data_IF_586093112078
#
_entry.id   IF_586093112078
#
_cell.length_a   1.000
_cell.length_b   1.000
_cell.length_c   1.000
_cell.angle_alpha   90.00
_cell.angle_beta   90.00
_cell.angle_gamma   90.00
#
_symmetry.space_group_name_H-M   'P 1'
#
loop_
_entity.id
_entity.type
_entity.pdbx_description
1 polymer ?
#
# COMPACT_ATOMS: atom_id res chain seq x y z
N UNK A 1 -32.33 -9.08 -12.41
CA UNK A 1 -31.15 -8.77 -12.64
C UNK A 1 -29.98 -9.60 -12.16
N UNK A 2 -28.98 -9.72 -13.28
CA UNK A 2 -27.85 -9.85 -12.38
C UNK A 2 -26.87 -9.75 -11.47
N UNK A 3 -27.01 -10.54 -10.80
CA UNK A 3 -25.87 -9.99 -9.02
C UNK A 3 -24.76 -10.22 -9.66
N UNK A 4 -24.16 -9.35 -8.82
CA UNK A 4 -22.42 -9.18 -8.70
C UNK A 4 -22.10 -9.04 -6.81
N UNK A 5 -21.46 -10.32 -6.44
CA UNK A 5 -20.81 -10.45 -5.59
C UNK A 5 -19.90 -10.01 -5.10
N UNK A 6 -19.82 -8.80 -3.64
CA UNK A 6 -18.41 -8.38 -3.40
C UNK A 6 -18.43 -9.22 -1.98
N UNK A 7 -17.12 -8.86 -1.77
CA UNK A 7 -16.62 -8.89 -0.41
C UNK A 7 -15.74 -7.72 0.16
N UNK A 8 -16.21 -7.22 1.24
CA UNK A 8 -15.03 -6.27 2.01
C UNK A 8 -14.24 -6.54 3.22
N UNK A 9 -12.89 -6.22 2.79
CA UNK A 9 -11.59 -6.95 3.87
C UNK A 9 -11.44 -5.07 4.81
N UNK A 10 -10.68 -5.25 5.57
CA UNK A 10 -9.90 -4.33 6.50
C UNK A 10 -8.51 -5.44 6.40
N UNK A 11 -7.72 -4.59 5.52
CA UNK A 11 -6.28 -4.68 4.78
C UNK A 11 -5.14 -4.41 5.92
N UNK A 12 -4.39 -5.10 5.98
CA UNK A 12 -3.18 -4.85 6.91
C UNK A 12 -3.67 -4.58 8.37
N UNK A 13 -4.51 -5.25 8.64
CA UNK A 13 -4.82 -5.37 10.15
C UNK A 13 -4.82 -7.37 10.56
N UNK A 14 -5.08 -7.38 12.16
CA UNK A 14 -5.44 -8.93 12.63
C UNK A 14 -6.93 -8.37 13.23
N UNK A 15 -7.46 -7.19 13.27
CA UNK A 15 -8.41 -6.46 13.55
C UNK A 15 -9.48 -6.25 13.19
N UNK A 16 -10.74 -5.83 13.28
CA UNK A 16 -12.01 -5.43 12.45
C UNK A 16 -11.59 -3.88 12.84
N UNK A 17 -12.07 -3.10 11.74
CA UNK A 17 -11.96 -1.38 11.64
C UNK A 17 -10.67 -1.24 11.90
N UNK A 18 -9.70 -1.82 11.69
CA UNK A 18 -8.05 -0.95 11.26
C UNK A 18 -7.94 -1.25 9.87
N UNK A 19 -6.75 -1.17 9.80
CA UNK A 19 -5.76 -1.60 8.34
C UNK A 19 -6.68 0.07 7.41
N UNK A 20 -6.50 -1.02 6.17
CA UNK A 20 -7.23 0.34 4.69
C UNK A 20 -8.24 -1.07 4.27
N UNK A 21 -9.55 0.06 3.73
CA UNK A 21 -10.59 -1.14 3.73
C UNK A 21 -10.34 -0.98 1.99
N UNK A 22 -10.91 -1.91 1.57
CA UNK A 22 -11.27 -2.85 0.23
C UNK A 22 -11.98 -3.60 0.16
N UNK A 23 -12.77 -2.76 -1.42
CA UNK A 23 -13.64 -4.26 -1.60
C UNK A 23 -13.55 -4.81 -2.98
N UNK A 24 -13.71 -6.40 -3.00
CA UNK A 24 -12.98 -7.55 -4.00
C UNK A 24 -14.54 -8.35 -4.56
N UNK A 25 -14.47 -7.62 -6.02
CA UNK A 25 -15.55 -8.48 -7.09
C UNK A 25 -14.52 -9.71 -6.93
N UNK A 26 -14.92 -10.64 -6.56
CA UNK A 26 -14.15 -12.17 -6.80
C UNK A 26 -14.31 -13.03 -7.75
N UNK A 27 -15.15 -12.40 -8.96
CA UNK A 27 -15.42 -13.40 -10.20
C UNK A 27 -16.45 -12.14 -10.95
N UNK A 28 -15.56 -10.94 -11.29
CA UNK A 28 -15.75 -10.09 -11.92
C UNK A 28 -16.04 -9.89 -13.47
N UNK A 29 -17.13 -9.84 -14.18
CA UNK A 29 -17.14 -10.32 -15.81
C UNK A 29 -18.28 -8.70 -16.08
N UNK A 30 -17.90 -7.84 -16.07
CA UNK A 30 -18.38 -6.15 -16.11
C UNK A 30 -17.36 -5.49 -16.89
N UNK A 31 -18.17 -4.65 -17.92
CA UNK A 31 -17.41 -3.58 -18.51
C UNK A 31 -16.49 -2.72 -17.69
N UNK A 32 -15.77 -1.56 -18.11
CA UNK A 32 -14.92 -1.19 -17.22
C UNK A 32 -15.56 0.42 -16.94
N UNK A 33 -16.31 0.45 -17.68
CA UNK A 33 -17.16 1.71 -17.19
C UNK A 33 -18.12 1.72 -15.66
N UNK A 34 -18.56 -0.04 -16.03
CA UNK A 34 -19.41 -0.33 -14.95
C UNK A 34 -18.26 -0.49 -13.65
N UNK A 35 -17.35 -1.10 -13.92
CA UNK A 35 -16.53 -1.12 -12.47
C UNK A 35 -15.69 -0.21 -12.13
N UNK A 36 -15.47 0.82 -12.73
CA UNK A 36 -15.86 2.54 -12.26
C UNK A 36 -16.32 2.59 -11.26
N UNK A 37 -17.50 3.24 -11.68
CA UNK A 37 -19.12 2.96 -11.29
C UNK A 37 -19.35 2.62 -9.63
N UNK A 38 -19.20 1.51 -9.92
CA UNK A 38 -19.39 0.65 -8.69
C UNK A 38 -18.37 1.42 -7.34
N UNK A 39 -17.17 0.99 -8.30
CA UNK A 39 -15.85 2.27 -7.20
C UNK A 39 -16.45 3.71 -6.60
N UNK A 40 -16.79 4.33 -7.61
CA UNK A 40 -17.33 5.82 -6.24
C UNK A 40 -18.37 5.14 -5.96
N UNK A 41 -19.73 4.20 -6.49
CA UNK A 41 -20.94 4.26 -5.46
C UNK A 41 -20.19 3.68 -3.95
N UNK A 42 -19.25 2.55 -3.90
CA UNK A 42 -18.50 1.76 -2.25
C UNK A 42 -18.20 3.15 -1.99
N UNK A 43 -17.05 3.92 -2.80
CA UNK A 43 -16.44 5.21 -2.15
C UNK A 43 -15.52 4.91 -0.66
N UNK A 44 -14.43 3.43 -0.96
CA UNK A 44 -13.81 3.23 -0.59
C UNK A 44 -12.76 3.72 -1.31
N UNK A 45 -11.25 3.48 -0.47
CA UNK A 45 -10.65 3.80 -1.55
C UNK A 45 -9.51 3.14 -2.23
N UNK A 46 -10.32 1.78 -2.63
CA UNK A 46 -9.52 1.05 -3.48
C UNK A 46 -10.76 -0.24 -3.62
N UNK A 47 -11.75 -0.38 -4.89
CA UNK A 47 -11.79 -1.58 -5.30
C UNK A 47 -11.37 -3.02 -6.40
N UNK A 48 -11.42 -3.58 -6.30
CA UNK A 48 -10.18 -4.79 -7.18
C UNK A 48 -11.83 -5.69 -7.65
N UNK A 49 -11.66 -6.07 -8.87
CA UNK A 49 -12.19 -6.47 -10.11
C UNK A 49 -11.45 -7.81 -10.24
N UNK A 50 -11.76 -9.18 -9.95
CA UNK A 50 -10.87 -10.34 -10.28
C UNK A 50 -11.51 -10.84 -11.40
N UNK A 51 -10.67 -11.32 -12.42
CA UNK A 51 -10.68 -11.74 -13.60
C UNK A 51 -10.05 -13.05 -14.03
N UNK A 52 -10.42 -14.43 -15.11
CA UNK A 52 -9.38 -14.60 -15.35
C UNK A 52 -8.16 -14.28 -16.19
N UNK A 53 -7.37 -14.93 -15.63
CA UNK A 53 -5.67 -14.43 -16.10
C UNK A 53 -5.58 -14.61 -17.91
N UNK A 54 -5.12 -13.25 -18.52
CA UNK A 54 -4.66 -13.54 -19.66
C UNK A 54 -3.68 -14.39 -20.15
N UNK A 55 -2.41 -15.14 -19.42
CA UNK A 55 -1.47 -15.84 -19.38
C UNK A 55 -1.93 -17.18 -18.44
N UNK A 56 -2.49 -17.97 -19.02
CA UNK A 56 -2.69 -19.57 -18.13
C UNK A 56 -1.98 -19.58 -16.88
N UNK A 57 -0.49 -18.89 -16.91
CA UNK A 57 0.74 -19.83 -16.21
C UNK A 57 0.33 -18.54 -14.81
N UNK A 58 -0.41 -17.49 -15.00
CA UNK A 58 -0.51 -16.85 -13.86
C UNK A 58 -2.49 -17.32 -13.40
N UNK A 59 -2.39 -16.56 -11.86
CA UNK A 59 -3.29 -17.30 -10.88
C UNK A 59 -4.62 -16.27 -11.40
N UNK A 60 -4.60 -14.68 -11.48
CA UNK A 60 -5.92 -14.10 -11.91
C UNK A 60 -5.41 -12.73 -12.48
N UNK A 61 -6.07 -12.31 -13.08
CA UNK A 61 -6.26 -10.93 -13.90
C UNK A 61 -6.72 -10.02 -12.62
N UNK A 62 -6.14 -8.87 -11.95
CA UNK A 62 -6.41 -7.73 -11.29
C UNK A 62 -7.01 -6.51 -11.93
N UNK A 63 -8.09 -5.95 -11.52
CA UNK A 63 -8.17 -4.49 -12.20
C UNK A 63 -8.73 -3.53 -11.28
N UNK A 64 -7.76 -2.50 -10.97
CA UNK A 64 -7.70 -1.78 -9.27
C UNK A 64 -8.38 -0.41 -9.74
N UNK A 65 -9.39 0.01 -8.79
CA UNK A 65 -9.98 1.20 -9.05
C UNK A 65 -10.06 1.77 -7.86
N UNK A 66 -9.63 3.41 -7.92
CA UNK A 66 -9.73 4.38 -7.42
C UNK A 66 -11.62 4.70 -7.47
N UNK A 67 -12.01 5.66 -6.60
CA UNK A 67 -13.85 6.10 -7.07
C UNK A 67 -13.55 6.71 -8.58
N UNK A 68 -12.42 7.83 -8.71
CA UNK A 68 -11.75 8.56 -9.91
C UNK A 68 -11.04 7.82 -11.08
N UNK A 69 -10.31 6.83 -11.24
CA UNK A 69 -9.27 6.20 -12.24
C UNK A 69 -9.35 4.51 -11.76
N UNK A 70 -8.96 4.05 -12.64
CA UNK A 70 -7.70 3.36 -12.99
C UNK A 70 -6.70 3.01 -12.06
N UNK A 71 -6.11 2.44 -11.49
CA UNK A 71 -4.44 2.27 -11.05
C UNK A 71 -3.88 0.80 -11.77
N UNK A 72 -2.64 1.45 -12.37
CA UNK A 72 -1.74 -0.36 -12.53
C UNK A 72 -1.49 -1.08 -11.73
N UNK A 73 -1.59 -0.35 -10.51
CA UNK A 73 -0.76 -1.03 -9.39
C UNK A 73 -1.16 -0.41 -8.15
N UNK A 74 -1.81 -1.26 -7.31
CA UNK A 74 -1.57 -0.81 -6.31
C UNK A 74 -1.69 -1.95 -5.20
N UNK A 75 -0.94 -1.32 -3.64
CA UNK A 75 -0.34 -2.60 -2.94
C UNK A 75 -1.00 -3.03 -1.76
N UNK A 76 -1.65 -2.79 -0.94
CA UNK A 76 -2.88 -3.06 -0.10
C UNK A 76 -3.94 -3.66 -1.08
N UNK A 77 -4.53 -3.15 -2.17
CA UNK A 77 -5.50 -4.12 -2.99
C UNK A 77 -4.92 -5.60 -3.42
N UNK A 78 -3.50 -5.42 -3.87
CA UNK A 78 -2.85 -6.93 -4.43
C UNK A 78 -2.95 -7.49 -2.73
N UNK A 79 -2.35 -7.12 -1.51
CA UNK A 79 -2.52 -8.23 -0.55
C UNK A 79 -3.58 -8.68 -0.07
N UNK A 80 -4.77 -7.77 -0.12
CA UNK A 80 -6.28 -7.55 0.64
C UNK A 80 -6.89 -8.65 -0.43
N UNK A 81 -6.60 -8.66 -1.87
CA UNK A 81 -7.26 -9.39 -2.70
C UNK A 81 -6.57 -11.04 -2.27
N UNK A 82 -5.51 -11.54 -2.64
CA UNK A 82 -4.89 -12.83 -2.11
C UNK A 82 -5.30 -13.22 -1.06
N UNK A 83 -5.68 -12.38 -0.04
CA UNK A 83 -6.12 -13.03 1.52
C UNK A 83 -7.78 -13.35 1.18
N UNK A 84 -8.50 -12.40 0.30
CA UNK A 84 -10.03 -12.43 0.54
C UNK A 84 -10.09 -13.83 -0.70
N UNK A 85 -9.25 -14.08 -1.73
CA UNK A 85 -9.30 -15.37 -2.38
C UNK A 85 -8.94 -16.40 -1.90
N UNK A 86 -7.72 -16.13 -1.00
CA UNK A 86 -7.51 -17.63 -0.20
C UNK A 86 -8.68 -18.16 1.36
N UNK A 87 -9.01 -17.11 1.65
CA UNK A 87 -9.80 -17.25 3.05
C UNK A 87 -11.06 -17.68 2.51
N UNK A 88 -11.73 -17.36 0.68
CA UNK A 88 -12.95 -17.75 0.56
C UNK A 88 -12.65 -19.17 -0.30
N UNK A 89 -11.22 -19.81 0.01
CA UNK A 89 -11.07 -21.38 -0.85
C UNK A 89 -10.99 -20.97 -2.02
N UNK A 90 -11.05 -19.40 -2.69
CA UNK A 90 -10.87 -19.66 -4.11
C UNK A 90 -9.42 -19.98 -4.80
N UNK A 91 -8.56 -20.26 -4.10
CA UNK A 91 -7.21 -20.70 -4.39
C UNK A 91 -7.09 -21.90 -3.85
N UNK A 92 -7.99 -22.83 -3.46
CA UNK A 92 -7.70 -24.09 -3.08
C UNK A 92 -7.43 -24.45 -1.52
N UNK A 93 -7.20 -25.00 -0.92
CA UNK A 93 -6.45 -25.21 0.25
C UNK A 93 -4.71 -24.94 0.23
N UNK A 94 -4.68 -24.23 1.38
CA UNK A 94 -3.42 -23.48 1.83
C UNK A 94 -2.59 -24.35 2.96
N UNK A 95 -1.43 -25.19 3.01
CA UNK A 95 -1.25 -25.54 3.75
C UNK A 95 -0.47 -24.40 4.75
N UNK A 96 0.25 -24.32 4.27
CA UNK A 96 1.19 -23.27 4.73
C UNK A 96 2.16 -22.65 4.29
N UNK A 97 1.91 -22.81 2.49
CA UNK A 97 2.85 -21.45 1.79
C UNK A 97 2.21 -22.19 0.34
N UNK A 98 1.86 -21.09 -0.29
CA UNK A 98 1.13 -21.22 -1.60
C UNK A 98 1.90 -20.03 -2.29
N UNK A 99 2.39 -19.75 -3.25
CA UNK A 99 3.15 -18.60 -4.04
C UNK A 99 2.09 -18.33 -5.18
N UNK A 100 2.23 -17.26 -5.74
CA UNK A 100 0.60 -16.91 -7.13
C UNK A 100 1.32 -15.56 -7.45
N UNK A 101 0.81 -15.57 -8.74
CA UNK A 101 1.15 -14.60 -9.50
C UNK A 101 -0.24 -13.41 -10.00
N UNK A 102 -0.25 -12.47 -9.48
CA UNK A 102 -1.64 -11.73 -10.21
C UNK A 102 -0.94 -11.12 -11.59
N UNK A 103 -2.00 -11.20 -12.67
CA UNK A 103 -1.91 -9.86 -13.67
C UNK A 103 -2.26 -8.65 -13.24
N UNK A 104 -1.28 -7.57 -13.24
CA UNK A 104 -2.00 -6.17 -12.84
C UNK A 104 -1.73 -5.25 -14.05
N UNK A 105 -2.02 -3.95 -13.93
CA UNK A 105 -1.35 -3.25 -15.29
C UNK A 105 -0.14 -2.37 -15.55
N UNK A 106 0.69 -2.78 -14.42
CA UNK A 106 2.04 -2.72 -14.22
C UNK A 106 2.98 -4.00 -14.63
N UNK A 107 2.08 -5.14 -14.83
CA UNK A 107 2.54 -6.43 -15.85
C UNK A 107 2.43 -7.71 -14.00
N UNK A 108 3.18 -9.04 -14.55
CA UNK A 108 2.84 -9.77 -13.78
C UNK A 108 3.76 -9.75 -11.91
N UNK A 109 3.01 -9.50 -10.82
CA UNK A 109 3.23 -9.25 -9.76
C UNK A 109 3.27 -10.69 -8.52
N UNK A 110 4.37 -11.23 -8.23
CA UNK A 110 4.19 -12.44 -7.68
C UNK A 110 3.82 -11.75 -5.92
N UNK A 111 2.86 -12.47 -5.66
CA UNK A 111 2.42 -12.57 -4.17
C UNK A 111 2.67 -14.60 -3.24
N UNK A 112 3.37 -14.23 -2.12
CA UNK A 112 3.12 -15.53 -1.37
C UNK A 112 2.52 -15.28 -0.72
N UNK A 113 1.12 -16.26 -0.24
CA UNK A 113 0.09 -16.69 0.75
C UNK A 113 1.57 -17.45 1.72
N UNK A 114 1.00 -16.91 3.20
CA UNK A 114 1.68 -18.27 4.16
C UNK A 114 0.35 -18.43 5.16
N UNK A 115 0.44 -19.35 6.29
CA UNK A 115 0.37 -19.86 6.94
C UNK A 115 1.03 -19.41 8.24
N UNK A 116 0.35 -18.66 9.74
CA UNK A 116 1.57 -18.14 10.78
C UNK A 116 1.56 -19.39 11.84
N UNK A 117 2.48 -19.22 12.56
CA UNK A 117 2.30 -20.64 13.68
C UNK A 117 0.60 -20.91 13.85
N UNK A 118 0.08 -19.34 14.36
CA UNK A 118 -1.67 -19.40 14.55
C UNK A 118 -2.75 -19.80 14.10
N UNK A 119 -2.02 -20.18 13.06
CA UNK A 119 -2.56 -20.95 11.71
C UNK A 119 -3.61 -19.82 11.02
N UNK A 120 -3.02 -17.74 11.43
CA UNK A 120 -3.44 -16.89 10.19
C UNK A 120 -3.10 -16.98 9.01
N UNK A 121 -3.43 -16.70 7.83
CA UNK A 121 -2.94 -16.06 6.54
C UNK A 121 -2.20 -14.82 6.63
N UNK A 122 -1.24 -14.88 6.08
CA UNK A 122 -0.64 -13.30 5.85
C UNK A 122 -0.08 -13.62 4.18
N UNK A 123 -0.24 -12.37 3.47
CA UNK A 123 -0.06 -12.32 1.95
C UNK A 123 0.94 -11.56 1.79
N UNK A 124 2.02 -11.54 0.96
CA UNK A 124 3.21 -10.39 0.69
C UNK A 124 3.50 -10.42 -0.82
N UNK A 125 3.41 -9.52 -0.97
CA UNK A 125 3.69 -9.33 -2.70
C UNK A 125 4.95 -8.86 -2.52
N UNK A 126 5.51 -9.20 -3.97
CA UNK A 126 6.70 -8.50 -4.73
C UNK A 126 7.02 -7.20 -4.97
N UNK A 127 7.51 -6.23 -5.02
CA UNK A 127 7.09 -4.91 -5.54
C UNK A 127 7.62 -5.33 -7.45
N UNK A 128 6.55 -5.09 -7.99
CA UNK A 128 7.19 -5.38 -9.60
C UNK A 128 8.04 -4.18 -9.94
N UNK A 129 8.67 -2.85 -9.17
CA UNK A 129 9.35 -2.06 -9.20
C UNK A 129 10.21 -2.46 -8.27
N UNK A 130 11.53 -2.77 -8.50
CA UNK A 130 12.88 -2.52 -7.44
C UNK A 130 12.60 -1.00 -7.15
N UNK A 131 12.58 -0.13 -5.62
CA UNK A 131 12.58 1.21 -4.97
C UNK A 131 13.88 1.86 -5.42
N UNK A 132 14.02 2.87 -5.59
CA UNK A 132 15.02 3.79 -5.53
C UNK A 132 14.69 4.96 -5.06
N UNK A 133 15.67 5.99 -4.75
CA UNK A 133 15.67 7.31 -4.44
C UNK A 133 15.78 8.12 -5.84
N UNK A 134 14.89 9.00 -5.89
CA UNK A 134 14.71 9.93 -7.38
C UNK A 134 15.77 10.74 -7.48
N UNK A 135 16.23 11.42 -8.15
CA UNK A 135 17.21 12.62 -8.31
C UNK A 135 16.72 14.05 -8.43
N UNK A 136 15.42 14.25 -7.85
CA UNK A 136 14.29 15.19 -7.80
C UNK A 136 15.07 16.46 -6.37
N UNK A 137 14.99 17.46 -6.63
CA UNK A 137 15.51 18.34 -5.78
C UNK A 137 13.91 17.67 -4.31
N UNK A 138 14.76 17.59 -3.39
CA UNK A 138 14.16 17.77 -2.50
C UNK A 138 13.86 18.75 -0.92
N UNK A 139 12.96 19.54 -0.90
CA UNK A 139 12.62 20.32 -0.07
C UNK A 139 12.36 20.03 1.06
N UNK A 140 12.86 19.38 2.54
CA UNK A 140 12.47 19.20 3.25
C UNK A 140 11.47 20.14 4.95
N UNK A 141 12.06 21.32 4.29
CA UNK A 141 10.89 22.75 5.09
C UNK A 141 10.20 22.97 4.62
N UNK A 142 9.73 23.05 3.71
CA UNK A 142 8.32 23.21 2.03
C UNK A 142 7.40 21.81 2.74
N UNK A 143 7.76 20.60 2.92
CA UNK A 143 7.28 19.66 3.13
C UNK A 143 6.98 19.11 4.04
N UNK A 144 7.20 19.96 5.32
CA UNK A 144 7.00 19.84 6.93
C UNK A 144 5.76 21.18 6.85
N UNK A 145 6.31 21.95 6.49
CA UNK A 145 5.56 23.35 6.56
C UNK A 145 3.84 23.04 5.48
N UNK A 146 4.04 22.09 4.56
CA UNK A 146 2.77 21.27 4.22
C UNK A 146 2.23 20.61 4.68
N UNK A 147 2.51 20.05 6.10
CA UNK A 147 2.08 18.98 6.70
C UNK A 147 1.56 19.89 8.26
N UNK A 148 2.15 21.02 8.08
CA UNK A 148 1.89 21.92 9.22
C UNK A 148 2.75 22.12 10.34
N UNK A 149 4.08 21.12 9.92
CA UNK A 149 5.30 20.94 10.97
C UNK A 149 6.03 22.20 10.67
N UNK A 150 7.02 22.68 11.39
CA UNK A 150 8.02 23.31 11.59
C UNK A 150 9.62 22.80 11.15
N UNK A 151 10.62 23.21 11.57
CA UNK A 151 12.13 22.88 10.77
C UNK A 151 12.30 21.98 12.43
N UNK A 152 11.83 22.32 13.43
CA UNK A 152 12.31 21.75 15.03
C UNK A 152 11.47 19.71 14.56
N UNK A 153 10.35 20.12 13.76
CA UNK A 153 9.85 18.46 13.92
C UNK A 153 11.05 17.25 13.29
N UNK A 154 11.87 18.21 12.22
CA UNK A 154 12.44 17.27 11.58
C UNK A 154 13.26 16.39 12.64
N UNK A 155 13.76 15.32 12.21
CA UNK A 155 15.05 13.92 12.39
C UNK A 155 16.09 14.46 12.23
N UNK A 156 17.11 15.02 13.07
CA UNK A 156 18.52 15.64 12.51
C UNK A 156 19.25 14.01 12.01
N UNK A 157 18.44 13.16 12.33
CA UNK A 157 20.03 11.93 12.88
C UNK A 157 19.82 11.26 11.14
N UNK A 158 18.49 11.21 10.10
CA UNK A 158 18.23 11.20 9.06
C UNK A 158 18.17 11.91 7.75
N UNK A 159 18.77 12.54 6.67
CA UNK A 159 18.38 13.21 5.84
C UNK A 159 17.13 12.28 5.06
N UNK A 160 15.65 13.25 4.83
CA UNK A 160 14.67 12.90 3.78
C UNK A 160 15.20 12.58 2.49
N UNK A 161 14.08 12.55 1.76
CA UNK A 161 14.28 12.38 -0.36
C UNK A 161 12.86 11.61 -0.56
N UNK A 162 13.49 12.03 -2.11
CA UNK A 162 11.89 11.39 -2.75
C UNK A 162 12.54 9.97 -3.09
N UNK A 163 11.57 8.34 -2.88
CA UNK A 163 11.83 7.19 -3.37
C UNK A 163 10.60 7.18 -3.48
N UNK A 164 10.46 6.29 -4.77
CA UNK A 164 9.63 5.50 -5.98
C UNK A 164 9.99 4.09 -5.94
N UNK A 165 9.00 3.24 -6.27
CA UNK A 165 8.66 1.92 -6.53
C UNK A 165 7.26 2.00 -7.30
N UNK A 166 7.20 2.90 -8.27
CA UNK A 166 6.12 3.50 -9.57
C UNK A 166 5.35 4.73 -9.30
N UNK A 167 5.37 4.79 -7.79
CA UNK A 167 4.88 6.33 -7.65
C UNK A 167 6.04 6.51 -6.62
N UNK A 168 6.26 8.37 -7.26
CA UNK A 168 7.27 8.91 -5.93
C UNK A 168 6.45 9.51 -4.54
N UNK A 169 7.24 9.17 -3.83
CA UNK A 169 6.90 10.25 -1.89
C UNK A 169 8.01 10.46 -2.07
N UNK A 170 7.32 11.79 -0.87
CA UNK A 170 8.49 12.58 -0.63
C UNK A 170 8.43 11.92 0.89
N UNK A 171 9.35 11.37 1.28
CA UNK A 171 9.92 10.74 2.71
C UNK A 171 10.15 11.88 3.21
N UNK A 172 10.01 12.06 4.60
CA UNK A 172 10.20 13.33 5.49
C UNK A 172 10.23 12.34 6.75
N UNK A 173 11.48 11.99 7.25
CA UNK A 173 11.90 11.83 9.13
C UNK A 173 11.44 12.52 9.62
N UNK A 174 10.90 12.81 10.73
CA UNK A 174 9.85 13.64 11.95
C UNK A 174 10.52 13.03 13.04
N UNK A 175 10.54 13.73 14.11
CA UNK A 175 10.92 13.42 15.91
C UNK A 175 9.20 12.24 16.02
N UNK A 176 9.87 11.24 16.60
CA UNK A 176 9.05 10.72 16.90
C UNK A 176 7.31 11.21 17.52
N UNK A 177 7.78 12.06 18.69
CA UNK A 177 6.82 13.39 19.28
C UNK A 177 5.83 14.10 18.64
N UNK A 178 6.16 13.84 17.22
CA UNK A 178 5.76 15.47 16.48
C UNK A 178 4.94 15.16 15.54
N UNK A 179 5.04 13.56 15.53
CA UNK A 179 4.28 12.55 14.02
C UNK A 179 2.92 13.20 14.24
N UNK A 180 2.01 13.00 15.34
CA UNK A 180 0.89 12.83 15.44
C UNK A 180 0.66 14.05 15.06
N UNK A 181 1.16 15.47 15.45
CA UNK A 181 0.61 16.69 14.88
C UNK A 181 0.64 16.98 13.43
N UNK A 182 1.22 16.02 12.72
CA UNK A 182 1.29 16.41 11.17
C UNK A 182 -0.49 16.44 10.72
N UNK A 183 -1.14 17.66 10.02
CA UNK A 183 -1.72 17.82 9.35
C UNK A 183 -1.82 18.61 8.16
N UNK A 184 -2.62 17.84 7.02
CA UNK A 184 -1.64 18.62 5.15
C UNK A 184 -2.28 20.27 5.57
N UNK A 185 -1.84 20.81 5.10
CA UNK A 185 -2.28 21.86 4.37
C UNK A 185 -2.44 22.05 2.95
N UNK A 186 -3.64 21.90 2.59
CA UNK A 186 -4.07 22.25 1.45
C UNK A 186 -3.95 22.90 0.43
N UNK A 187 -4.05 24.39 0.93
CA UNK A 187 -3.49 25.34 0.21
C UNK A 187 -2.45 25.54 -0.32
N UNK A 188 -1.24 24.93 0.77
CA UNK A 188 0.32 25.31 0.90
C UNK A 188 0.58 23.75 -0.51
N UNK A 189 -0.12 22.97 0.36
CA UNK A 189 0.19 21.53 -0.87
C UNK A 189 -0.29 21.58 -2.47
N UNK A 190 -1.38 22.61 -2.52
CA UNK A 190 -1.92 22.60 -3.91
C UNK A 190 -0.74 23.60 -4.51
N UNK A 191 -0.20 25.22 -3.93
CA UNK A 191 0.06 25.82 -4.31
C UNK A 191 1.81 25.44 -4.80
N UNK A 192 2.38 24.82 -3.70
CA UNK A 192 3.53 24.49 -3.90
C UNK A 192 4.19 22.96 -4.36
N UNK A 193 3.26 22.00 -4.13
CA UNK A 193 3.79 20.39 -4.28
C UNK A 193 2.73 19.79 -4.88
N UNK A 194 1.34 20.65 -5.81
CA UNK A 194 0.70 19.50 -6.17
C UNK A 194 1.03 19.29 -7.88
N UNK A 195 1.55 18.34 -8.30
CA UNK A 195 2.52 18.28 -9.27
C UNK A 195 3.53 18.02 -10.18
N UNK A 196 4.16 18.12 -8.49
CA UNK A 196 5.84 17.92 -8.56
C UNK A 196 6.24 16.23 -7.73
N UNK A 197 7.77 16.22 -8.02
CA UNK A 197 7.59 14.75 -7.43
C UNK A 197 7.52 14.73 -6.02
N UNK A 198 6.97 15.41 -5.08
CA UNK A 198 6.88 15.81 -4.07
C UNK A 198 5.34 15.83 -3.40
N UNK A 199 4.47 15.68 -4.15
CA UNK A 199 2.98 15.95 -4.17
C UNK A 199 2.52 14.51 -3.20
N UNK A 200 3.01 13.42 -3.00
CA UNK A 200 2.95 12.44 -2.29
C UNK A 200 3.84 12.41 -1.10
N UNK A 201 3.05 12.81 0.24
CA UNK A 201 4.10 13.43 1.54
C UNK A 201 4.02 11.58 2.43
N UNK A 202 5.17 11.21 2.33
CA UNK A 202 5.16 10.11 3.90
C UNK A 202 6.26 10.55 4.75
N UNK A 203 5.50 10.85 5.84
CA UNK A 203 6.15 11.07 7.33
C UNK A 203 6.26 9.75 7.70
N UNK A 204 8.05 9.84 8.02
CA UNK A 204 8.45 8.80 9.15
C UNK A 204 8.71 9.18 10.43
N UNK A 205 8.54 8.61 11.32
CA UNK A 205 9.19 8.37 12.90
C UNK A 205 10.27 7.29 13.49
N UNK A 206 11.72 7.12 13.37
CA UNK A 206 11.79 5.72 14.74
C UNK A 206 12.74 6.36 15.64
N UNK A 207 12.60 5.74 16.52
CA UNK A 207 13.56 6.13 17.75
C UNK A 207 15.16 5.38 17.36
N UNK A 208 15.28 4.63 16.44
CA UNK A 208 16.62 4.05 15.70
C UNK A 208 16.72 3.93 14.23
N UNK A 209 17.15 4.79 13.62
CA UNK A 209 17.16 4.88 12.19
C UNK A 209 18.36 3.91 11.75
N UNK A 210 19.22 3.71 12.01
CA UNK A 210 20.51 3.05 12.02
C UNK A 210 20.36 1.30 11.97
N UNK A 211 20.01 1.35 12.98
CA UNK A 211 19.43 -0.49 13.54
C UNK A 211 17.99 -1.17 13.85
N UNK A 212 17.26 -0.18 14.07
CA UNK A 212 15.91 -0.45 14.28
C UNK A 212 15.10 -1.03 12.94
N UNK A 213 14.30 -1.90 13.56
CA UNK A 213 13.35 -2.65 13.20
C UNK A 213 11.77 -1.90 12.86
N UNK A 214 11.51 -0.85 13.14
CA UNK A 214 10.13 -0.62 13.63
C UNK A 214 9.84 0.85 12.84
N UNK A 215 9.28 1.48 12.51
CA UNK A 215 8.78 2.83 12.67
C UNK A 215 7.52 2.94 12.19
N UNK A 216 7.31 4.38 12.83
CA UNK A 216 5.42 5.23 12.62
C UNK A 216 5.48 5.89 11.61
N UNK A 217 4.46 5.72 10.54
CA UNK A 217 4.91 6.20 9.22
C UNK A 217 3.31 6.72 9.35
N UNK A 218 3.03 8.05 8.34
CA UNK A 218 1.68 8.89 8.37
C UNK A 218 1.92 8.92 6.63
N UNK A 219 0.70 8.48 5.52
CA UNK A 219 0.89 9.15 4.03
C UNK A 219 -0.17 9.89 4.27
N UNK A 220 -0.05 10.97 3.53
CA UNK A 220 -0.66 12.16 2.31
C UNK A 220 -0.95 12.41 0.80
N UNK A 221 -2.14 11.99 0.33
CA UNK A 221 -1.50 11.98 -0.86
C UNK A 221 -3.22 12.83 -1.63
N UNK A 222 -3.10 14.57 -1.12
CA UNK A 222 -4.51 14.88 -1.69
C UNK A 222 -4.56 14.99 -3.52
N UNK A 223 -3.37 14.80 -4.30
CA UNK A 223 -3.56 14.47 -5.97
C UNK A 223 -4.30 12.45 -5.90
N UNK A 224 -4.72 12.43 -5.03
CA UNK A 224 -5.59 10.79 -5.23
C UNK A 224 -6.69 11.27 -4.80
N UNK A 225 -6.84 12.15 -4.66
CA UNK A 225 -8.09 12.58 -3.67
C UNK A 225 -8.35 11.92 -2.49
N UNK A 226 -7.03 11.59 -1.49
CA UNK A 226 -6.98 11.26 -0.30
C UNK A 226 -6.32 11.97 0.49
N UNK A 227 -6.68 12.66 1.80
CA UNK A 227 -6.21 13.64 2.19
C UNK A 227 -5.07 13.12 3.33
N UNK A 228 -5.80 11.89 4.05
CA UNK A 228 -4.35 11.19 5.01
C UNK A 228 -5.05 9.53 4.43
N UNK A 229 -4.09 8.44 4.06
CA UNK A 229 -4.40 7.23 3.99
C UNK A 229 -3.94 6.25 5.10
N UNK A 230 -4.90 5.45 5.69
CA UNK A 230 -4.46 4.27 6.82
C UNK A 230 -3.64 3.43 6.82
N UNK A 231 -3.41 2.82 5.78
CA UNK A 231 -2.31 2.02 5.34
C UNK A 231 -2.00 1.75 3.93
N UNK A 232 -0.79 2.08 3.75
CA UNK A 232 -0.29 2.82 1.60
C UNK A 232 0.66 1.56 1.27
N UNK A 233 0.31 0.40 1.09
CA UNK A 233 1.50 -0.07 0.35
C UNK A 233 2.30 -0.01 -0.75
N UNK A 234 2.09 0.71 -1.63
CA UNK A 234 2.87 1.75 -2.47
C UNK A 234 4.11 2.61 -1.61
N UNK A 235 3.60 3.29 -0.76
CA UNK A 235 4.67 4.07 0.19
C UNK A 235 5.32 2.99 0.66
N UNK A 236 4.81 2.22 1.43
CA UNK A 236 5.73 1.09 1.80
C UNK A 236 6.81 0.76 1.04
N UNK A 237 6.44 0.20 -0.07
CA UNK A 237 7.55 -0.25 -0.84
C UNK A 237 8.55 0.41 -1.15
N UNK A 238 8.33 1.54 -1.07
CA UNK A 238 8.94 2.96 -1.40
C UNK A 238 10.02 2.92 -0.24
N UNK A 239 9.54 3.09 1.04
CA UNK A 239 9.91 3.39 2.22
C UNK A 239 11.50 2.45 1.76
N UNK A 240 10.97 0.86 1.81
CA UNK A 240 12.36 -0.33 1.83
C UNK A 240 12.93 0.76 1.05
N UNK A 241 13.19 0.77 0.37
CA UNK A 241 14.12 1.75 -0.49
C UNK A 241 14.90 3.03 0.28
N UNK A 242 14.45 4.04 0.82
CA UNK A 242 14.43 4.74 1.77
C UNK A 242 15.37 3.62 3.19
N UNK A 243 15.10 3.26 3.63
CA UNK A 243 15.85 2.21 4.70
C UNK A 243 16.80 1.21 4.37
N UNK A 244 16.53 0.73 3.27
CA UNK A 244 17.93 0.49 2.76
C UNK A 244 19.23 1.23 1.87
N UNK A 245 18.90 3.07 1.46
CA UNK A 245 19.91 3.77 1.50
C UNK A 245 20.35 4.17 3.01
N UNK A 246 19.93 4.11 3.82
CA UNK A 246 20.09 4.98 4.72
C UNK A 246 20.56 4.01 6.18
N UNK A 247 20.29 2.67 5.93
CA UNK A 247 20.66 1.40 6.92
C UNK A 247 21.99 0.83 6.61
N UNK A 248 22.16 0.39 5.05
CA UNK A 248 22.54 -0.20 4.06
C UNK A 248 23.01 -1.86 4.67
N UNK A 249 22.17 -2.13 5.18
CA UNK A 249 22.00 -3.71 5.50
C UNK A 249 23.10 -4.72 4.71
N UNK A 250 23.33 -5.87 5.60
CA UNK A 250 23.83 -6.69 4.26
C UNK A 250 23.24 -7.50 3.71
N UNK A 251 23.77 -8.42 3.00
CA UNK A 251 23.22 -9.32 1.97
C UNK A 251 22.81 -10.42 2.65
N UNK A 252 21.47 -10.43 2.09
CA UNK A 252 20.23 -11.32 2.56
C UNK A 252 19.16 -10.69 2.78
N UNK A 253 18.13 -10.98 3.58
CA UNK A 253 16.90 -10.58 3.61
C UNK A 253 16.72 -9.21 4.97
N UNK A 254 16.44 -8.57 4.84
CA UNK A 254 16.33 -7.49 6.00
C UNK A 254 14.70 -7.35 5.78
N UNK A 255 14.14 -7.41 7.47
CA UNK A 255 12.71 -7.26 7.53
C UNK A 255 12.16 -6.17 8.58
N UNK A 256 11.26 -5.19 8.19
CA UNK A 256 10.85 -4.04 9.40
C UNK A 256 9.38 -4.14 9.70
N UNK A 257 8.98 -3.89 10.63
CA UNK A 257 7.44 -3.26 10.97
C UNK A 257 7.05 -2.04 10.57
N UNK A 258 6.04 -1.53 9.98
CA UNK A 258 5.73 -0.39 9.89
C UNK A 258 4.00 -0.11 10.78
N UNK A 259 4.31 1.00 11.33
CA UNK A 259 2.46 1.49 11.56
C UNK A 259 2.01 2.41 11.28
N UNK A 260 1.08 2.50 10.97
CA UNK A 260 0.13 3.60 10.04
C UNK A 260 -0.89 3.67 10.58
N UNK A 261 -1.79 4.65 10.38
CA UNK A 261 -2.87 4.67 10.55
C UNK A 261 -3.70 4.88 11.82
N UNK A 262 -3.39 5.52 12.99
CA UNK A 262 -3.49 5.49 14.41
C UNK A 262 -3.88 6.69 14.70
N UNK A 263 -3.51 7.40 13.65
CA UNK A 263 -4.17 9.03 13.89
C UNK A 263 -5.40 9.01 13.13
N UNK A 264 -6.08 8.08 12.23
CA UNK A 264 -7.36 8.19 11.66
C UNK A 264 -8.35 7.39 12.70
N UNK A 265 -8.17 6.22 13.74
CA UNK A 265 -8.45 5.15 14.25
C UNK A 265 -8.60 4.01 14.06
N UNK A 266 -7.74 3.96 12.48
CA UNK A 266 -7.42 2.98 11.89
C UNK A 266 -6.23 2.01 11.71
N UNK A 267 -5.45 2.18 13.04
CA UNK A 267 -4.60 1.53 13.48
C UNK A 267 -3.84 -0.12 12.63
N UNK A 268 -2.77 0.13 11.66
CA UNK A 268 -2.29 -0.97 10.88
C UNK A 268 -0.99 -1.50 11.25
N UNK A 269 -0.62 -2.53 10.46
CA UNK A 269 1.07 -2.76 10.25
C UNK A 269 1.01 -3.58 9.18
N UNK A 270 1.72 -3.11 8.42
CA UNK A 270 2.55 -3.43 7.56
C UNK A 270 4.03 -3.99 7.28
N UNK A 271 4.22 -5.48 7.36
CA UNK A 271 5.13 -5.96 7.38
C UNK A 271 6.16 -5.79 5.67
N UNK A 272 7.42 -5.47 5.81
CA UNK A 272 7.86 -4.91 4.74
C UNK A 272 9.71 -5.34 4.71
N UNK A 273 10.32 -5.82 3.39
CA UNK A 273 11.56 -6.36 3.28
C UNK A 273 11.88 -6.03 2.15
N UNK A 274 13.34 -5.95 2.65
CA UNK A 274 14.67 -5.71 1.22
C UNK A 274 15.48 -6.75 1.19
N UNK A 275 15.38 -7.39 0.06
CA UNK A 275 16.78 -8.46 -0.18
C UNK A 275 17.83 -7.67 -1.26
N UNK A 276 18.77 -7.50 -0.44
CA UNK A 276 20.43 -7.49 -0.67
C UNK A 276 21.00 -8.14 -1.40
N UNK A 277 21.70 -8.04 -2.28
CA UNK A 277 22.62 -9.00 -3.25
C UNK A 277 23.79 -8.08 -3.66
N UNK A 278 25.13 -8.70 -3.27
CA UNK A 278 26.34 -7.75 -3.68
C UNK A 278 25.93 -6.39 -3.22
N UNK A 279 25.94 -5.88 -2.38
CA UNK A 279 25.25 -4.92 -1.93
C UNK A 279 24.35 -3.78 -2.25
N UNK A 280 23.26 -4.34 -3.01
CA UNK A 280 22.48 -3.44 -3.97
C UNK A 280 20.79 -4.52 -3.70
N UNK A 281 20.14 -3.44 -3.39
CA UNK A 281 18.59 -3.68 -3.33
C UNK A 281 18.41 -4.29 -4.70
N UNK A 282 17.66 -5.88 -4.82
CA UNK A 282 17.12 -6.65 -5.70
C UNK A 282 15.84 -6.55 -5.51
N UNK A 283 15.54 -6.91 -4.56
CA UNK A 283 14.00 -6.97 -4.35
C UNK A 283 13.19 -5.97 -3.04
N UNK A 284 12.01 -5.62 -3.25
CA UNK A 284 11.67 -5.07 -2.34
C UNK A 284 10.01 -5.66 -1.79
N UNK A 285 9.51 -6.38 -0.46
CA UNK A 285 8.25 -6.67 -0.50
C UNK A 285 7.31 -6.41 0.80
N UNK A 286 6.14 -6.23 0.64
CA UNK A 286 4.88 -5.54 1.12
C UNK A 286 4.50 -6.73 1.59
N UNK A 287 3.80 -6.85 2.68
CA UNK A 287 3.24 -8.08 3.15
C UNK A 287 2.36 -7.74 4.33
N UNK A 288 1.30 -8.32 5.05
CA UNK A 288 0.55 -8.08 6.33
C UNK A 288 -0.52 -9.17 5.94
N UNK A 289 -1.69 -9.03 7.10
CA UNK A 289 -2.74 -9.88 7.41
C UNK A 289 -4.39 -8.66 6.87
N UNK A 290 -5.18 -9.55 6.69
CA UNK A 290 -6.32 -8.84 6.93
C UNK A 290 -7.53 -9.62 7.79
N UNK A 291 -8.39 -8.81 7.66
CA UNK A 291 -9.81 -9.63 8.24
C UNK A 291 -11.14 -9.47 7.32
N UNK A 292 -11.61 -10.42 6.97
CA UNK A 292 -12.76 -10.02 6.64
C UNK A 292 -14.35 -9.77 6.98
N UNK A 293 -14.86 -8.44 6.21
CA UNK A 293 -15.62 -7.54 6.80
C UNK A 293 -17.13 -8.11 6.70
N UNK A 294 -17.88 -8.01 5.24
CA UNK A 294 -18.68 -8.10 4.75
C UNK A 294 -18.68 -9.13 3.89
N UNK A 295 -19.70 -9.62 3.40
CA UNK A 295 -20.46 -9.60 2.14
C UNK A 295 -21.78 -9.14 1.36
N UNK A 296 -21.80 -9.35 0.44
CA UNK A 296 -22.71 -8.39 -0.42
C UNK A 296 -23.11 -8.25 -2.28
N UNK A 297 -23.98 -7.93 -2.48
CA UNK A 297 -24.45 -8.20 -4.10
C UNK A 297 -25.02 -7.26 -4.55
N UNK A 298 -24.31 -6.61 -5.84
CA UNK A 298 -25.34 -5.85 -6.33
C UNK A 298 -26.37 -6.24 -7.82
N UNK A 299 -27.57 -5.61 -8.10
CA UNK A 299 -28.15 -6.05 -8.80
C UNK A 299 -28.17 -4.42 -9.87
N UNK A 300 -27.37 -5.08 -11.08
CA UNK A 300 -27.43 -4.64 -12.24
C UNK A 300 -28.24 -5.02 -12.87
N UNK A 301 -29.03 -4.00 -14.11
CA UNK A 301 -29.56 -4.15 -14.97
C UNK A 301 -28.70 -4.81 -16.06
N UNK A 302 -28.91 -5.65 -17.32
CA UNK A 302 -28.29 -6.02 -18.27
C UNK A 302 -27.78 -5.19 -18.59
N UNK A 303 -26.50 -5.00 -19.37
CA UNK A 303 -25.49 -3.99 -19.99
C UNK A 303 -25.46 -2.59 -19.47
N UNK A 304 -25.12 -2.87 -17.83
CA UNK A 304 -24.87 -1.31 -17.19
C UNK A 304 -23.32 -1.45 -17.22
#
# INVERSE_FOLDING_TARGET
MPQHAFITADVFTDRPFGGNQLAVFPDADLAPETMQRLTAELHLSETVFVLPPENPAHTRRLRIFTPTMELPFAGHPTVGTALVLAETGRLGPIDRRLDITFEEGVGPVPVTIERDAAGRLGATLTSPIVPRQMPDPFDAALVAAAVGLDAAALDPAVAGGIFSAGVSFAVLPVRPERLSAATVDLALWRSHLAGTAMQHLYLAASDDWAAGRTARVRMFAPAMGIVEDPATGAAAAGFVGFLAARQRPADGVTRWTLSQGAELGRPSRIDISAEILDGKLVAARVGGTAVLMSHGSFELPEGA
#
